data_IF_171546018536
#
_entry.id   IF_171546018536
#
_cell.length_a   1.000
_cell.length_b   1.000
_cell.length_c   1.000
_cell.angle_alpha   90.00
_cell.angle_beta   90.00
_cell.angle_gamma   90.00
#
_symmetry.space_group_name_H-M   'P 1'
#
loop_
_entity.id
_entity.type
_entity.pdbx_description
1 polymer ?
#
# COMPACT_ATOMS: atom_id res chain seq x y z
N UNK A 1 -8.88 -4.01 10.90
CA UNK A 1 -10.48 -4.57 11.07
C UNK A 1 -11.22 -4.31 9.87
N UNK A 2 -11.75 -3.44 9.57
CA UNK A 2 -12.55 -2.91 8.00
C UNK A 2 -11.65 -3.73 6.97
N UNK A 3 -10.78 -3.81 6.40
CA UNK A 3 -10.20 -3.84 5.51
C UNK A 3 -10.07 -5.37 5.50
N UNK A 4 -9.87 -5.90 6.35
CA UNK A 4 -9.35 -7.49 6.36
C UNK A 4 -11.32 -7.78 6.70
N UNK A 5 -11.88 -7.30 6.64
CA UNK A 5 -13.56 -7.78 6.93
C UNK A 5 -14.22 -7.56 5.57
N UNK A 6 -13.80 -6.44 4.72
CA UNK A 6 -14.14 -6.34 3.29
C UNK A 6 -13.38 -7.47 2.08
N UNK A 7 -11.72 -7.87 2.90
CA UNK A 7 -11.12 -8.94 1.97
C UNK A 7 -11.58 -10.23 1.93
N UNK A 8 -12.39 -10.37 3.37
CA UNK A 8 -13.26 -11.72 3.62
C UNK A 8 -14.02 -11.93 2.81
N UNK A 9 -14.90 -10.33 3.07
CA UNK A 9 -16.24 -10.90 2.16
C UNK A 9 -15.95 -10.71 0.74
N UNK A 10 -15.07 -10.81 0.23
CA UNK A 10 -14.82 -10.75 -1.02
C UNK A 10 -14.35 -11.83 -1.72
N UNK A 11 -13.75 -12.49 -0.97
CA UNK A 11 -13.45 -13.97 -0.91
C UNK A 11 -13.95 -15.02 -0.97
N UNK A 12 -15.00 -15.19 0.12
CA UNK A 12 -15.90 -15.62 0.11
C UNK A 12 -16.97 -15.72 -1.05
N UNK A 13 -17.52 -14.43 -1.10
CA UNK A 13 -18.12 -14.16 -2.75
C UNK A 13 -17.62 -14.95 -3.89
N UNK A 14 -16.40 -14.80 -4.23
CA UNK A 14 -15.05 -15.91 -5.13
C UNK A 14 -15.48 -17.15 -5.15
N UNK A 15 -15.15 -17.38 -3.87
CA UNK A 15 -15.49 -18.76 -3.58
C UNK A 15 -16.83 -19.34 -4.08
N UNK A 16 -17.76 -18.68 -3.48
CA UNK A 16 -19.19 -18.84 -3.73
C UNK A 16 -19.45 -19.34 -5.26
N UNK A 17 -19.14 -18.06 -5.97
CA UNK A 17 -19.22 -17.76 -7.52
C UNK A 17 -18.68 -19.17 -8.36
N UNK A 18 -17.38 -19.42 -8.10
CA UNK A 18 -16.52 -20.29 -8.52
C UNK A 18 -17.14 -21.79 -8.46
N UNK A 19 -18.09 -21.99 -6.96
CA UNK A 19 -18.97 -23.51 -6.58
C UNK A 19 -19.91 -23.25 -7.62
N UNK A 20 -20.91 -22.14 -7.70
CA UNK A 20 -21.71 -22.24 -8.64
C UNK A 20 -21.23 -22.99 -10.10
N UNK A 21 -20.41 -22.45 -10.39
CA UNK A 21 -19.57 -22.63 -11.78
C UNK A 21 -19.61 -24.02 -11.71
N UNK A 22 -19.40 -24.37 -11.23
CA UNK A 22 -18.75 -26.27 -10.90
C UNK A 22 -19.84 -27.16 -10.86
N UNK A 23 -21.28 -26.45 -10.12
CA UNK A 23 -22.36 -27.02 -10.04
C UNK A 23 -23.26 -27.07 -11.18
N UNK A 24 -22.84 -26.73 -11.93
CA UNK A 24 -23.87 -26.45 -13.56
C UNK A 24 -24.88 -27.39 -13.38
N UNK A 25 -26.06 -27.49 -13.62
CA UNK A 25 -26.92 -28.22 -13.23
C UNK A 25 -27.37 -28.40 -14.51
N UNK A 26 -27.56 -30.37 -14.73
CA UNK A 26 -27.30 -31.04 -16.09
C UNK A 26 -28.79 -30.85 -16.65
N UNK A 27 -30.19 -30.85 -15.59
CA UNK A 27 -31.51 -30.72 -15.78
C UNK A 27 -31.68 -29.22 -16.80
N UNK A 28 -31.70 -28.90 -18.24
CA UNK A 28 -32.31 -27.95 -18.69
C UNK A 28 -33.18 -27.29 -18.49
N UNK A 29 -34.06 -27.60 -17.56
CA UNK A 29 -35.12 -26.80 -17.03
C UNK A 29 -34.74 -25.74 -15.62
N UNK A 30 -33.15 -26.07 -15.17
CA UNK A 30 -32.82 -25.42 -13.89
C UNK A 30 -31.39 -24.66 -14.64
N UNK A 31 -31.30 -24.50 -15.83
CA UNK A 31 -30.09 -23.98 -16.47
C UNK A 31 -30.34 -22.76 -16.09
N UNK A 32 -31.61 -22.05 -16.62
CA UNK A 32 -31.90 -20.21 -16.30
C UNK A 32 -32.10 -19.90 -15.00
N UNK A 33 -33.02 -20.45 -14.11
CA UNK A 33 -32.51 -19.97 -12.67
C UNK A 33 -30.52 -19.95 -12.11
N UNK A 34 -30.06 -20.77 -12.67
CA UNK A 34 -29.14 -21.07 -12.08
C UNK A 34 -27.92 -20.15 -13.05
N UNK A 35 -27.99 -19.65 -14.12
CA UNK A 35 -27.17 -18.80 -14.78
C UNK A 35 -28.16 -16.91 -14.41
N UNK A 36 -29.15 -17.14 -14.22
CA UNK A 36 -29.39 -15.67 -13.59
C UNK A 36 -28.71 -15.81 -11.87
N UNK A 37 -28.62 -16.91 -11.02
CA UNK A 37 -28.04 -16.66 -10.03
C UNK A 37 -26.45 -16.83 -9.98
N UNK A 38 -25.89 -17.15 -10.87
CA UNK A 38 -24.63 -16.81 -11.27
C UNK A 38 -24.28 -15.33 -11.37
N UNK A 39 -25.41 -15.04 -12.87
CA UNK A 39 -25.47 -13.16 -13.27
C UNK A 39 -25.56 -12.40 -11.51
N UNK A 40 -26.13 -12.88 -11.07
CA UNK A 40 -26.45 -11.60 -9.36
C UNK A 40 -25.28 -12.25 -8.84
N UNK A 41 -24.83 -13.29 -8.40
CA UNK A 41 -23.48 -13.70 -7.52
C UNK A 41 -22.08 -12.45 -8.53
N UNK A 42 -22.18 -12.81 -9.46
CA UNK A 42 -21.16 -12.12 -10.23
C UNK A 42 -21.19 -10.18 -10.04
N UNK A 43 -22.30 -9.95 -10.24
CA UNK A 43 -22.58 -8.57 -10.15
C UNK A 43 -22.50 -7.89 -8.72
N UNK A 44 -23.22 -8.67 -7.92
CA UNK A 44 -23.09 -8.06 -6.58
C UNK A 44 -21.44 -8.00 -5.83
N UNK A 45 -20.02 -9.20 -6.30
CA UNK A 45 -18.68 -9.28 -6.33
C UNK A 45 -18.37 -8.11 -7.20
N UNK A 46 -18.77 -7.87 -8.49
CA UNK A 46 -18.01 -6.52 -9.32
C UNK A 46 -18.69 -5.67 -8.98
N UNK A 47 -19.58 -5.02 -8.29
CA UNK A 47 -20.30 -3.92 -8.44
C UNK A 47 -20.40 -3.24 -7.11
N UNK A 48 -20.52 -4.01 -5.75
CA UNK A 48 -20.61 -3.81 -4.57
C UNK A 48 -19.07 -4.33 -3.55
N UNK A 49 -19.07 -5.87 -3.76
CA UNK A 49 -17.52 -6.08 -2.43
C UNK A 49 -16.54 -5.46 -3.49
N UNK A 50 -15.75 -6.05 -4.42
CA UNK A 50 -14.52 -5.24 -5.17
C UNK A 50 -14.14 -3.91 -5.21
N UNK A 51 -14.90 -2.97 -5.49
CA UNK A 51 -14.87 -1.58 -5.36
C UNK A 51 -14.95 -0.97 -4.10
N UNK A 52 -15.93 -1.65 -2.85
CA UNK A 52 -15.58 -1.46 -1.66
C UNK A 52 -14.21 -1.65 -0.72
N UNK A 53 -13.58 -2.63 -1.07
CA UNK A 53 -12.82 -3.47 -0.77
C UNK A 53 -11.46 -2.66 -1.38
N UNK A 54 -11.31 -2.15 -2.38
CA UNK A 54 -10.47 -1.41 -3.48
C UNK A 54 -10.10 -0.15 -2.65
N UNK A 55 -11.28 0.90 -2.39
CA UNK A 55 -11.85 2.44 -1.65
C UNK A 55 -11.18 2.14 0.00
N UNK A 56 -11.58 1.06 0.09
CA UNK A 56 -10.67 1.19 1.82
C UNK A 56 -9.69 0.97 2.05
N UNK A 57 -8.93 0.11 0.60
CA UNK A 57 -7.37 -0.04 0.55
C UNK A 57 -6.67 1.95 0.08
N UNK A 58 -7.16 1.93 -0.72
CA UNK A 58 -7.02 3.40 -1.37
C UNK A 58 -6.91 4.45 -0.44
N UNK A 59 -8.13 4.53 0.92
CA UNK A 59 -8.08 5.48 1.92
C UNK A 59 -6.88 5.38 2.68
N UNK A 60 -6.91 3.70 3.32
CA UNK A 60 -6.17 3.53 4.01
C UNK A 60 -4.50 4.06 3.60
N UNK A 61 -4.63 3.63 2.63
CA UNK A 61 -2.94 4.20 1.64
C UNK A 61 -2.69 5.68 1.77
N UNK A 62 -3.79 6.46 1.49
CA UNK A 62 -4.03 7.71 1.43
C UNK A 62 -3.83 8.78 3.56
N UNK A 63 -4.33 8.23 4.18
CA UNK A 63 -4.32 8.21 5.15
C UNK A 63 -2.67 7.80 5.97
N UNK A 64 -1.91 6.18 5.51
CA UNK A 64 -0.95 6.13 6.07
C UNK A 64 0.01 6.87 5.61
N UNK A 65 0.00 7.34 4.42
CA UNK A 65 0.80 8.55 3.32
C UNK A 65 0.20 9.84 3.75
N UNK A 66 -0.32 10.34 4.77
CA UNK A 66 -0.66 11.36 5.20
C UNK A 66 0.55 11.72 6.44
N UNK A 67 1.16 11.10 6.65
CA UNK A 67 2.39 10.80 7.85
C UNK A 67 4.01 12.18 7.39
N UNK A 68 3.84 12.27 6.19
CA UNK A 68 5.00 12.84 6.02
C UNK A 68 4.77 12.79 4.37
N UNK A 69 4.39 13.78 3.27
CA UNK A 69 4.96 13.49 2.28
C UNK A 69 6.40 13.85 1.95
N UNK A 70 7.20 13.87 0.65
CA UNK A 70 8.20 14.66 0.95
C UNK A 70 7.68 16.00 0.14
N UNK A 71 7.06 16.41 0.14
CA UNK A 71 6.67 18.21 -0.38
C UNK A 71 5.94 18.62 0.55
N UNK A 72 5.84 18.01 2.19
CA UNK A 72 5.59 18.46 3.19
C UNK A 72 6.62 18.55 4.49
N UNK A 73 7.54 17.63 3.82
CA UNK A 73 9.17 17.71 4.36
C UNK A 73 9.69 19.46 4.08
N UNK A 74 9.50 19.53 2.38
CA UNK A 74 10.30 20.21 1.93
C UNK A 74 9.42 21.60 2.19
N UNK A 75 8.34 21.66 2.24
CA UNK A 75 7.74 22.86 2.94
C UNK A 75 8.17 23.20 4.33
N UNK A 76 8.04 22.56 5.46
CA UNK A 76 8.61 22.30 6.76
C UNK A 76 10.20 22.84 6.75
N UNK A 77 11.02 22.13 6.26
CA UNK A 77 12.28 22.48 5.99
C UNK A 77 12.31 24.03 5.38
N UNK A 78 11.75 24.30 4.00
CA UNK A 78 11.79 25.61 3.41
C UNK A 78 11.05 26.93 5.34
N UNK A 79 10.31 26.21 6.01
CA UNK A 79 9.66 27.58 6.87
C UNK A 79 10.76 27.40 8.14
N UNK A 80 11.37 26.37 8.27
CA UNK A 80 12.15 26.56 9.19
C UNK A 80 13.88 27.77 8.93
N UNK A 81 13.66 27.92 7.36
CA UNK A 81 14.77 28.19 6.91
C UNK A 81 14.48 30.20 7.17
N UNK A 82 12.77 29.90 7.08
CA UNK A 82 12.13 31.54 7.13
C UNK A 82 12.71 31.43 8.31
N UNK A 83 11.82 30.98 9.66
CA UNK A 83 11.97 31.34 11.19
C UNK A 83 13.45 31.42 11.76
N UNK A 84 14.12 30.61 11.52
CA UNK A 84 15.65 31.12 11.90
C UNK A 84 16.48 30.74 10.95
N UNK A 85 17.14 31.07 9.87
CA UNK A 85 18.28 31.11 9.27
C UNK A 85 19.39 30.53 9.61
N UNK A 86 20.12 30.98 10.69
CA UNK A 86 21.05 31.07 11.46
C UNK A 86 20.91 29.03 11.60
N UNK A 87 20.12 29.04 12.83
CA UNK A 87 20.00 27.57 13.45
C UNK A 87 19.79 26.96 12.28
N UNK A 88 18.94 27.40 11.05
CA UNK A 88 18.71 26.41 9.81
C UNK A 88 20.14 25.62 9.22
N UNK A 89 21.35 26.99 8.88
CA UNK A 89 22.76 26.76 8.53
C UNK A 89 23.56 25.71 9.79
N UNK A 90 23.40 26.01 10.97
CA UNK A 90 23.78 24.91 11.93
C UNK A 90 23.73 23.35 11.19
N UNK A 91 22.59 23.57 11.32
CA UNK A 91 21.73 22.10 11.12
C UNK A 91 22.49 21.60 9.50
N UNK A 92 22.26 21.71 8.86
CA UNK A 92 22.55 21.90 7.29
C UNK A 92 24.00 21.31 7.30
N UNK A 93 24.98 21.87 8.35
CA UNK A 93 26.27 21.93 8.71
C UNK A 93 26.60 20.44 9.18
N UNK A 94 25.65 20.12 10.20
CA UNK A 94 25.93 19.27 10.77
C UNK A 94 25.27 17.54 10.28
N UNK A 95 24.55 18.13 9.20
CA UNK A 95 23.70 16.86 8.49
C UNK A 95 25.43 16.46 7.39
N UNK A 96 25.64 17.35 6.75
CA UNK A 96 26.43 17.38 5.92
C UNK A 96 28.10 16.42 6.57
N UNK A 97 28.08 17.38 7.71
CA UNK A 97 29.57 16.39 8.61
C UNK A 97 29.08 15.11 9.04
N UNK A 98 27.99 14.25 9.28
CA UNK A 98 27.63 12.95 9.73
C UNK A 98 27.23 12.55 8.70
N UNK A 99 27.13 12.51 7.25
CA UNK A 99 26.66 12.73 5.87
C UNK A 99 28.19 12.01 5.30
N UNK A 100 29.22 12.56 5.68
CA UNK A 100 30.77 12.48 5.48
C UNK A 100 31.42 11.63 6.49
N UNK A 101 30.83 11.75 7.48
CA UNK A 101 31.65 10.52 8.54
C UNK A 101 31.04 9.42 8.31
N UNK A 102 29.53 8.88 8.01
CA UNK A 102 28.84 7.77 7.28
C UNK A 102 29.85 7.26 6.69
N UNK A 103 29.83 8.10 4.96
CA UNK A 103 30.09 7.57 3.93
C UNK A 103 31.69 7.21 4.15
N UNK A 104 32.57 8.21 5.07
CA UNK A 104 34.49 7.31 5.09
C UNK A 104 34.51 6.12 6.20
N UNK A 105 33.11 5.58 7.49
CA UNK A 105 33.44 4.55 7.89
C UNK A 105 32.64 3.38 6.49
N UNK A 106 31.70 3.55 5.75
CA UNK A 106 31.47 2.61 4.75
C UNK A 106 32.58 2.91 3.96
N UNK A 107 33.16 3.29 3.74
CA UNK A 107 34.67 3.35 3.00
C UNK A 107 35.43 2.19 3.90
N UNK A 108 36.06 2.41 4.85
CA UNK A 108 36.31 1.57 5.59
C UNK A 108 36.70 0.36 5.69
N UNK A 109 35.30 -0.16 6.57
CA UNK A 109 34.75 -0.99 6.22
C UNK A 109 35.27 -2.05 5.04
N UNK A 110 34.88 -1.28 3.93
CA UNK A 110 35.16 -1.89 2.42
C UNK A 110 36.65 -1.98 2.48
N UNK A 111 37.61 -1.70 2.65
CA UNK A 111 38.81 -2.12 2.96
C UNK A 111 39.04 -2.97 3.89
N UNK A 112 38.77 -3.19 5.15
CA UNK A 112 39.27 -4.00 5.77
C UNK A 112 38.58 -5.48 5.01
N UNK A 113 37.59 -5.79 4.37
CA UNK A 113 37.36 -6.54 4.06
C UNK A 113 38.11 -7.25 2.60
N UNK A 114 38.72 -6.23 2.14
CA UNK A 114 39.91 -6.34 0.82
C UNK A 114 41.24 -6.91 1.45
N UNK A 115 41.56 -6.86 2.68
CA UNK A 115 42.92 -7.31 2.75
C UNK A 115 43.26 -7.92 3.51
N UNK A 116 42.14 -9.15 3.60
CA UNK A 116 42.02 -10.55 4.54
C UNK A 116 41.51 -11.50 3.41
N UNK A 117 43.05 -11.58 2.51
CA UNK A 117 43.01 -13.14 1.89
C UNK A 117 44.63 -13.47 2.30
#
# INVERSE_FOLDING_TARGET
KRIADAREACRKSFDYIENLKDNKPINPFKINAWREELKNAVNQHNNKLKPNHSNLVADHHKTKNNGVTHEHWLKADAKMRQLDANGYQVIKQLEAELNHSNANVSVTRSQDHSKGR
#
